data_IF_675349685563
#
_entry.id   IF_675349685563
#
_cell.length_a   1.000
_cell.length_b   1.000
_cell.length_c   1.000
_cell.angle_alpha   90.00
_cell.angle_beta   90.00
_cell.angle_gamma   90.00
#
_symmetry.space_group_name_H-M   'P 1'
#
loop_
_entity.id
_entity.type
_entity.pdbx_description
1 polymer ?
#
# COMPACT_ATOMS: atom_id res chain seq x y z
N UNK A 1 -6.43 -7.79 6.38
CA UNK A 1 -5.87 -8.34 6.59
C UNK A 1 -5.75 -9.65 5.89
N UNK A 2 -6.56 -10.08 5.14
CA UNK A 2 -6.47 -11.33 4.17
C UNK A 2 -5.89 -11.01 2.85
N UNK A 3 -5.50 -9.81 2.26
CA UNK A 3 -4.42 -9.59 1.40
C UNK A 3 -2.93 -9.57 1.91
N UNK A 4 -2.41 -9.24 3.44
CA UNK A 4 -1.78 -9.40 3.18
C UNK A 4 -0.88 -11.01 3.71
N UNK A 5 -2.04 -11.86 4.25
CA UNK A 5 -1.78 -13.46 4.27
C UNK A 5 -1.34 -14.06 2.69
N UNK A 6 -2.70 -13.20 1.78
CA UNK A 6 -2.10 -13.82 0.53
C UNK A 6 -0.95 -14.00 0.18
N UNK A 7 -0.63 -12.53 -0.05
CA UNK A 7 0.50 -12.06 -0.41
C UNK A 7 2.18 -12.21 0.42
N UNK A 8 1.67 -12.98 0.96
CA UNK A 8 3.01 -12.77 2.40
C UNK A 8 4.01 -11.37 2.55
N UNK A 9 2.97 -10.37 2.70
CA UNK A 9 3.26 -8.96 2.76
C UNK A 9 2.83 -8.28 3.63
N UNK A 10 3.69 -7.45 4.50
CA UNK A 10 2.48 -6.52 5.53
C UNK A 10 1.81 -5.42 4.33
N UNK A 11 0.55 -5.26 5.82
CA UNK A 11 -0.49 -4.46 5.15
C UNK A 11 0.33 -3.13 4.59
N UNK A 12 1.50 -2.09 5.12
CA UNK A 12 1.92 -1.01 4.88
C UNK A 12 2.66 -1.56 2.86
N UNK A 13 3.60 -2.33 2.60
CA UNK A 13 3.69 -3.10 1.64
C UNK A 13 2.87 -2.90 0.36
N UNK A 14 1.64 -3.85 1.25
CA UNK A 14 -0.18 -3.92 0.10
C UNK A 14 0.18 -3.04 -0.59
N UNK A 15 -0.25 -2.00 0.55
CA UNK A 15 -0.96 -0.10 0.17
C UNK A 15 0.05 0.80 -0.75
N UNK A 16 1.72 0.59 -0.36
CA UNK A 16 2.68 0.95 -1.13
C UNK A 16 2.50 0.15 -2.82
N UNK A 17 2.40 -1.08 -2.69
CA UNK A 17 2.33 -1.57 -3.91
C UNK A 17 1.07 -1.58 -4.90
N UNK A 18 -0.03 -0.89 -4.21
CA UNK A 18 -1.22 -0.43 -4.77
C UNK A 18 -1.19 0.68 -5.19
N UNK A 19 -0.70 1.71 -4.93
CA UNK A 19 0.00 3.17 -5.24
C UNK A 19 0.62 3.15 -6.56
N UNK A 20 1.51 2.15 -6.87
CA UNK A 20 2.67 2.30 -7.59
C UNK A 20 2.03 1.50 -8.55
N UNK A 21 1.13 0.57 -8.94
CA UNK A 21 0.27 0.32 -9.90
C UNK A 21 -0.74 0.72 -10.15
N UNK A 22 -1.15 2.14 -9.56
CA UNK A 22 -2.04 3.21 -10.34
C UNK A 22 -1.24 4.62 -10.81
N UNK A 23 -0.04 4.06 -10.69
CA UNK A 23 1.38 5.29 -11.48
C UNK A 23 1.53 6.04 -10.18
N UNK A 24 1.53 5.86 -9.26
CA UNK A 24 1.02 7.36 -8.02
C UNK A 24 2.61 6.92 -7.08
N UNK A 25 3.26 7.97 -7.46
CA UNK A 25 4.62 8.43 -6.67
C UNK A 25 4.27 8.36 -5.21
N UNK A 26 4.84 7.06 -4.29
CA UNK A 26 4.53 6.99 -2.97
C UNK A 26 6.11 7.77 -2.00
N UNK A 27 5.62 8.27 -1.24
CA UNK A 27 7.04 8.45 -0.30
C UNK A 27 5.97 8.18 1.30
N UNK A 28 6.66 6.92 1.67
CA UNK A 28 6.41 6.23 2.96
C UNK A 28 7.17 6.90 3.95
N UNK A 29 7.13 7.76 5.10
CA UNK A 29 7.64 8.27 6.21
C UNK A 29 7.52 7.16 6.83
N UNK A 30 9.28 7.23 7.62
CA UNK A 30 9.42 6.16 9.19
C UNK A 30 10.27 7.06 9.31
N UNK A 31 10.55 6.62 10.68
CA UNK A 31 12.13 7.11 11.39
C UNK A 31 12.61 6.05 12.13
N UNK A 32 11.89 4.54 11.94
CA UNK A 32 12.54 2.97 12.66
C UNK A 32 12.94 2.63 11.09
N UNK A 33 14.24 2.33 11.64
CA UNK A 33 15.23 1.67 10.65
C UNK A 33 14.64 0.06 9.97
N UNK A 34 13.74 -0.84 10.59
CA UNK A 34 13.22 -1.77 10.32
C UNK A 34 12.58 -1.67 9.69
N UNK A 35 11.25 -0.93 9.91
CA UNK A 35 10.58 -0.31 9.10
C UNK A 35 10.83 0.88 7.68
N UNK A 36 11.53 0.82 7.54
CA UNK A 36 12.11 1.52 6.22
C UNK A 36 12.89 0.39 5.11
N UNK A 37 13.62 -0.63 5.77
CA UNK A 37 14.17 -1.45 4.85
C UNK A 37 12.46 -2.36 4.56
N UNK A 38 11.82 -2.42 5.56
CA UNK A 38 10.61 -3.36 5.54
C UNK A 38 9.36 -2.90 4.09
N UNK A 39 9.44 -1.26 4.13
CA UNK A 39 8.90 -0.80 2.99
C UNK A 39 9.44 -0.45 1.92
N UNK A 40 10.88 -1.23 1.58
CA UNK A 40 11.72 -1.34 0.38
C UNK A 40 11.28 -2.49 -0.34
N UNK A 41 10.49 -3.57 0.53
CA UNK A 41 9.95 -4.57 0.14
C UNK A 41 8.72 -4.51 -0.97
N UNK A 42 8.20 -4.12 -1.47
CA UNK A 42 7.34 -3.67 -2.44
C UNK A 42 7.18 -3.67 -3.76
N UNK A 43 8.23 -3.92 -4.33
CA UNK A 43 8.84 -4.12 -5.47
C UNK A 43 8.65 -5.25 -6.34
N UNK A 44 8.37 -6.45 -5.69
CA UNK A 44 8.63 -7.63 -5.90
C UNK A 44 7.32 -8.71 -6.16
N UNK A 45 6.61 -8.49 -6.09
CA UNK A 45 4.79 -8.91 -6.16
C UNK A 45 3.82 -7.90 -7.02
N UNK A 46 2.95 -8.10 -7.53
CA UNK A 46 2.02 -7.43 -8.40
C UNK A 46 0.66 -8.02 -7.55
N UNK A 47 -0.53 -7.04 -7.64
CA UNK A 47 -1.48 -7.71 -6.64
C UNK A 47 -2.30 -7.65 -7.88
N UNK A 48 -3.45 -8.70 -8.35
CA UNK A 48 -4.16 -8.93 -9.40
C UNK A 48 -5.06 -7.94 -9.70
N UNK A 49 -5.95 -7.84 -10.61
CA UNK A 49 -6.93 -6.80 -11.16
C UNK A 49 -8.19 -6.80 -9.77
N UNK A 50 -8.80 -8.26 -9.47
CA UNK A 50 -9.50 -8.59 -8.43
C UNK A 50 -9.03 -8.05 -7.34
N UNK A 51 -8.25 -8.10 -6.49
CA UNK A 51 -7.31 -7.42 -5.24
C UNK A 51 -7.42 -5.81 -5.61
N UNK A 52 -6.94 -5.04 -6.24
CA UNK A 52 -6.79 -3.97 -6.73
C UNK A 52 -8.69 -3.34 -6.64
N UNK A 53 -9.42 -3.97 -7.30
CA UNK A 53 -11.09 -3.54 -6.89
C UNK A 53 -11.38 -3.37 -5.27
N UNK A 54 -10.77 -4.89 -5.16
CA UNK A 54 -10.86 -4.44 -3.67
C UNK A 54 -10.41 -3.65 -2.66
N UNK A 55 -9.54 -2.95 -2.82
CA UNK A 55 -9.02 -1.84 -2.37
C UNK A 55 -9.15 -0.48 -2.75
N UNK A 56 -10.28 -0.28 -3.83
CA UNK A 56 -10.59 1.04 -4.80
C UNK A 56 -12.18 1.01 -3.88
N UNK A 57 -12.61 -0.02 -3.66
CA UNK A 57 -14.40 -0.40 -2.85
C UNK A 57 -13.76 -0.02 -1.61
N UNK A 58 -12.77 0.23 -0.90
CA UNK A 58 -12.38 0.79 0.14
C UNK A 58 -12.94 2.26 0.29
N UNK A 59 -12.87 3.02 -0.79
CA UNK A 59 -12.60 4.64 -0.39
C UNK A 59 -13.89 4.92 0.16
N UNK A 60 -13.52 6.36 0.72
CA UNK A 60 -14.87 6.97 1.55
C UNK A 60 -14.78 8.54 1.79
N UNK A 61 -13.95 8.88 0.54
CA UNK A 61 -13.56 10.25 0.43
C UNK A 61 -13.47 10.84 1.61
N UNK A 62 -12.62 10.40 2.32
CA UNK A 62 -12.43 10.75 3.65
C UNK A 62 -10.62 11.26 3.95
N UNK A 63 -10.37 12.43 4.56
CA UNK A 63 -9.19 13.60 4.51
C UNK A 63 -8.95 13.81 5.49
N UNK A 64 -7.25 12.76 6.06
CA UNK A 64 -6.63 12.39 7.00
C UNK A 64 -6.12 13.83 7.56
N UNK A 65 -5.65 14.78 6.29
CA UNK A 65 -5.25 16.08 6.22
C UNK A 65 -5.86 16.73 6.11
N UNK A 66 -5.61 18.58 6.00
CA UNK A 66 -6.58 20.13 5.86
C UNK A 66 -6.93 19.57 4.82
N UNK A 67 -8.08 20.35 4.68
CA UNK A 67 -8.84 20.87 3.45
C UNK A 67 -7.46 21.91 2.99
N UNK A 68 -7.19 21.67 1.59
CA UNK A 68 -6.27 22.78 0.34
C UNK A 68 -6.45 24.20 0.54
#
# INVERSE_FOLDING_TARGET
QELAGKYDKTPAQIVLRWDLQQGVITIPKSVHADRIRENAGFFDFTLSDEDVKAIEDLNRDHRFGPDP
#
